data_IF_936997989582
#
_entry.id   IF_936997989582
#
_cell.length_a   1.000
_cell.length_b   1.000
_cell.length_c   1.000
_cell.angle_alpha   90.00
_cell.angle_beta   90.00
_cell.angle_gamma   90.00
#
_symmetry.space_group_name_H-M   'P 1'
#
loop_
_entity.id
_entity.type
_entity.pdbx_description
1 polymer ?
#
# COMPACT_ATOMS: atom_id res chain seq x y z
N UNK A 1 33.14 22.48 -17.08
CA UNK A 1 33.89 20.52 -17.91
C UNK A 1 32.82 20.21 -17.79
N UNK A 2 31.97 19.62 -19.01
CA UNK A 2 30.93 19.08 -18.89
C UNK A 2 31.46 17.52 -18.75
N UNK A 3 30.93 16.60 -17.95
CA UNK A 3 30.98 15.64 -17.55
C UNK A 3 31.11 14.70 -18.35
N UNK A 4 31.95 13.90 -18.44
CA UNK A 4 32.21 12.77 -19.54
C UNK A 4 31.01 11.60 -19.13
N UNK A 5 31.01 10.65 -20.49
CA UNK A 5 30.00 9.88 -20.96
C UNK A 5 29.76 8.66 -19.18
N UNK A 6 30.99 8.50 -18.83
CA UNK A 6 30.98 7.44 -18.01
C UNK A 6 31.27 8.10 -16.35
N UNK A 7 31.13 9.49 -16.08
CA UNK A 7 30.94 10.13 -14.92
C UNK A 7 29.45 10.45 -14.70
N UNK A 8 28.66 11.15 -15.58
CA UNK A 8 27.46 10.97 -16.19
C UNK A 8 26.53 9.93 -15.43
N UNK A 9 26.60 8.56 -16.53
CA UNK A 9 26.12 7.49 -15.90
C UNK A 9 26.15 7.18 -14.32
N UNK A 10 27.47 7.34 -13.81
CA UNK A 10 27.76 7.17 -12.56
C UNK A 10 27.22 7.71 -11.56
N UNK A 11 27.18 9.56 -11.81
CA UNK A 11 25.75 10.02 -11.36
C UNK A 11 24.18 10.16 -11.41
N UNK A 12 24.10 9.23 -11.96
CA UNK A 12 22.75 9.02 -12.71
C UNK A 12 22.21 7.41 -11.60
N UNK A 13 22.92 6.51 -11.22
CA UNK A 13 22.81 5.25 -11.33
C UNK A 13 22.85 5.52 -9.04
N UNK A 14 23.95 6.50 -8.48
CA UNK A 14 24.20 7.15 -7.10
C UNK A 14 23.02 7.26 -6.97
N UNK A 15 21.76 8.24 -7.69
CA UNK A 15 20.69 8.90 -8.03
C UNK A 15 19.55 8.03 -7.43
N UNK A 16 19.73 7.34 -8.83
CA UNK A 16 18.76 5.86 -8.57
C UNK A 16 18.77 5.55 -7.67
N UNK A 17 20.03 4.73 -6.94
CA UNK A 17 20.10 4.02 -5.47
C UNK A 17 19.31 4.91 -4.45
N UNK A 18 19.74 6.21 -3.88
CA UNK A 18 18.50 7.14 -3.20
C UNK A 18 17.66 7.17 -3.34
N UNK A 19 17.02 7.31 -4.83
CA UNK A 19 15.40 7.48 -4.41
C UNK A 19 15.21 5.85 -4.52
N UNK A 20 15.64 4.74 -4.89
CA UNK A 20 14.95 3.32 -4.57
C UNK A 20 15.43 3.43 -2.71
N UNK A 21 16.17 3.71 -2.31
CA UNK A 21 15.93 3.44 -0.83
C UNK A 21 15.51 4.39 -0.09
N UNK A 22 15.05 5.66 -0.73
CA UNK A 22 13.65 6.29 0.22
C UNK A 22 12.72 5.84 -0.40
N UNK A 23 12.00 5.03 -1.35
CA UNK A 23 11.16 4.30 -1.35
C UNK A 23 11.09 3.30 -0.54
N UNK A 24 11.81 1.98 -0.48
CA UNK A 24 12.47 1.31 0.50
C UNK A 24 11.88 2.03 2.33
N UNK A 25 12.65 2.46 2.66
CA UNK A 25 11.91 3.73 3.43
C UNK A 25 10.85 4.36 3.74
N UNK A 26 9.96 4.51 3.19
CA UNK A 26 8.40 4.78 2.60
C UNK A 26 7.58 3.76 3.01
N UNK A 27 7.65 2.53 2.47
CA UNK A 27 7.64 1.25 2.37
C UNK A 27 7.20 0.58 3.61
N UNK A 28 8.97 0.48 4.04
CA UNK A 28 8.71 -0.10 5.74
C UNK A 28 8.12 0.71 6.76
N UNK A 29 7.72 2.21 6.54
CA UNK A 29 7.11 3.17 7.32
C UNK A 29 5.37 2.87 6.99
N UNK A 30 4.94 2.57 5.94
CA UNK A 30 3.50 2.16 5.19
C UNK A 30 3.49 0.82 5.97
N UNK A 31 4.15 -0.39 6.14
CA UNK A 31 3.84 -1.84 6.33
C UNK A 31 4.18 -1.36 8.35
N UNK A 32 4.52 -0.64 9.04
CA UNK A 32 4.34 -0.39 10.19
C UNK A 32 2.89 0.48 10.57
N UNK A 33 2.83 1.09 9.84
CA UNK A 33 1.20 1.96 9.91
C UNK A 33 0.24 0.90 9.95
N UNK A 34 0.52 -0.10 8.84
CA UNK A 34 -0.77 -0.81 8.35
C UNK A 34 -0.64 -1.68 10.11
N UNK A 35 0.51 -2.58 10.20
CA UNK A 35 0.25 -3.38 11.20
C UNK A 35 -0.12 -2.70 12.47
N UNK A 36 0.16 -1.25 12.87
CA UNK A 36 -0.11 -0.45 13.98
C UNK A 36 -2.11 -0.50 14.00
N UNK A 37 -2.37 -0.53 12.55
CA UNK A 37 -3.88 -0.07 12.46
C UNK A 37 -4.28 -1.48 12.75
N UNK A 38 -3.92 -2.54 12.31
CA UNK A 38 -4.50 -3.85 12.87
C UNK A 38 -4.60 -4.65 13.66
N UNK A 39 -3.48 -4.08 14.58
CA UNK A 39 -3.61 -4.73 16.29
C UNK A 39 -4.39 -3.47 16.82
N UNK A 40 -4.61 -2.14 16.42
CA UNK A 40 -5.38 -1.61 17.43
C UNK A 40 -6.39 -1.77 17.39
N UNK A 41 -7.34 -2.54 16.01
CA UNK A 41 -8.49 -3.23 15.97
C UNK A 41 -8.59 -4.26 17.26
N UNK A 42 -7.48 -5.01 16.83
CA UNK A 42 -7.46 -6.62 17.52
C UNK A 42 -7.39 -6.29 18.98
N UNK A 43 -6.28 -5.50 19.60
CA UNK A 43 -6.57 -5.53 20.50
C UNK A 43 -6.98 -4.25 21.53
N UNK A 44 -7.43 -3.48 20.85
CA UNK A 44 -9.16 -2.43 21.16
C UNK A 44 -8.11 -1.62 21.64
N UNK A 45 -7.01 -0.98 21.24
CA UNK A 45 -5.98 -0.06 21.79
C UNK A 45 -5.54 0.89 20.70
N UNK A 46 -6.24 2.36 21.63
CA UNK A 46 -6.92 3.52 20.83
C UNK A 46 -5.44 4.39 20.31
N UNK A 47 -4.28 3.87 21.33
CA UNK A 47 -3.10 4.34 21.54
C UNK A 47 -2.39 4.20 20.07
N UNK A 48 -2.18 2.68 19.35
CA UNK A 48 -1.85 2.41 17.98
C UNK A 48 -3.16 3.15 16.90
N UNK A 49 -4.14 3.18 17.25
CA UNK A 49 -4.88 3.92 16.28
C UNK A 49 -4.06 5.40 15.81
N UNK A 50 -4.12 6.18 17.48
CA UNK A 50 -3.59 7.73 17.37
C UNK A 50 -2.07 7.94 16.48
N UNK A 51 -1.36 6.68 17.17
CA UNK A 51 -0.39 6.38 16.52
C UNK A 51 0.03 6.41 14.67
N UNK A 52 -0.54 5.22 14.60
CA UNK A 52 -0.70 4.88 12.92
C UNK A 52 -1.40 6.25 12.32
N UNK A 53 -2.15 7.30 13.09
CA UNK A 53 -2.71 8.33 12.34
C UNK A 53 -1.60 9.43 12.23
N UNK A 54 -0.96 9.39 13.22
CA UNK A 54 0.69 10.57 13.11
C UNK A 54 1.41 9.91 12.20
N UNK A 55 2.05 8.54 12.10
CA UNK A 55 2.61 8.29 11.52
C UNK A 55 2.21 7.89 9.76
N UNK A 56 1.35 8.80 9.62
CA UNK A 56 1.24 9.13 8.00
C UNK A 56 1.68 10.53 7.53
N UNK A 57 2.25 11.39 8.22
CA UNK A 57 2.67 12.20 8.17
C UNK A 57 4.20 12.04 7.50
N UNK A 58 4.54 11.23 7.80
CA UNK A 58 5.86 10.31 7.23
C UNK A 58 6.18 10.05 5.93
N UNK A 59 4.91 9.37 5.80
CA UNK A 59 4.54 8.99 4.43
C UNK A 59 4.52 9.66 3.36
N UNK A 60 4.05 10.90 3.74
CA UNK A 60 3.45 12.26 2.96
C UNK A 60 4.55 13.11 2.59
N UNK A 61 5.47 12.90 3.49
CA UNK A 61 7.13 13.26 3.64
C UNK A 61 7.87 12.63 2.81
N UNK A 62 7.86 11.49 2.78
CA UNK A 62 8.61 10.48 1.78
C UNK A 62 8.47 10.28 0.20
N UNK A 63 6.67 11.03 -0.22
CA UNK A 63 6.29 11.13 -1.43
C UNK A 63 6.80 11.92 -1.47
N UNK A 64 6.92 13.59 -1.33
CA UNK A 64 7.28 14.62 -1.58
C UNK A 64 8.79 14.77 -2.14
N UNK A 65 9.68 13.99 -1.09
CA UNK A 65 10.81 13.87 -1.26
C UNK A 65 11.55 13.20 -2.59
N UNK A 66 10.50 12.05 -2.58
CA UNK A 66 10.68 11.25 -3.62
C UNK A 66 10.14 12.21 -5.16
N UNK A 67 9.16 12.63 -5.03
CA UNK A 67 8.91 13.93 -5.91
C UNK A 67 9.86 14.75 -6.54
N UNK A 68 10.33 15.13 -5.51
CA UNK A 68 11.69 16.26 -5.66
C UNK A 68 13.12 15.39 -6.34
N UNK A 69 13.18 14.50 -5.67
CA UNK A 69 14.09 13.62 -6.44
C UNK A 69 13.89 12.98 -7.96
N UNK A 70 12.92 12.90 -8.30
CA UNK A 70 12.22 12.45 -9.73
C UNK A 70 12.28 13.80 -10.32
N UNK A 71 12.20 14.88 -10.34
CA UNK A 71 11.82 16.08 -10.47
C UNK A 71 13.75 16.15 -11.41
N UNK A 72 14.34 16.65 -10.06
CA UNK A 72 15.78 16.59 -10.07
C UNK A 72 16.55 16.30 -10.84
N UNK A 73 15.74 14.15 -11.04
CA UNK A 73 16.90 13.25 -11.61
C UNK A 73 16.25 13.47 -13.20
N UNK A 74 15.44 13.88 -13.62
CA UNK A 74 14.74 14.50 -14.93
C UNK A 74 15.50 15.40 -15.65
N UNK A 75 15.30 16.38 -14.75
CA UNK A 75 15.57 18.01 -15.55
C UNK A 75 17.32 17.76 -15.09
N UNK A 76 18.27 17.26 -14.50
CA UNK A 76 19.29 17.80 -14.30
C UNK A 76 19.91 16.65 -15.32
N UNK A 77 19.41 15.29 -14.82
CA UNK A 77 20.29 14.05 -15.18
C UNK A 77 20.00 13.75 -17.12
N UNK A 78 18.70 13.86 -17.19
CA UNK A 78 18.16 13.55 -18.53
C UNK A 78 18.50 12.03 -18.40
N UNK A 79 17.55 11.07 -17.89
CA UNK A 79 17.80 9.72 -17.95
C UNK A 79 17.06 9.25 -19.19
N UNK A 80 17.41 8.23 -19.49
CA UNK A 80 16.98 7.57 -20.51
C UNK A 80 16.85 5.95 -20.40
N UNK A 81 16.06 5.43 -21.44
CA UNK A 81 15.67 4.01 -21.29
C UNK A 81 15.06 3.48 -20.13
N UNK A 82 16.02 2.60 -19.93
CA UNK A 82 15.58 1.62 -18.17
C UNK A 82 15.29 2.88 -17.48
N UNK A 83 16.65 4.08 -17.35
CA UNK A 83 17.11 4.62 -15.92
C UNK A 83 15.50 5.44 -15.75
N UNK A 84 15.14 6.39 -17.02
CA UNK A 84 14.06 6.82 -17.16
C UNK A 84 12.25 5.92 -16.83
N UNK A 85 12.61 4.46 -17.20
CA UNK A 85 11.47 4.02 -16.44
C UNK A 85 11.69 3.66 -14.92
N UNK A 86 13.17 3.40 -14.24
CA UNK A 86 13.29 3.16 -13.45
C UNK A 86 12.48 4.76 -12.30
N UNK A 87 12.85 6.00 -12.65
CA UNK A 87 12.63 6.92 -12.20
C UNK A 87 11.04 7.32 -12.16
N UNK A 88 10.38 6.41 -13.10
CA UNK A 88 9.03 7.35 -13.44
C UNK A 88 8.13 6.04 -12.63
N UNK A 89 8.68 4.95 -12.50
CA UNK A 89 8.04 3.96 -11.56
C UNK A 89 8.26 4.04 -10.24
N UNK A 90 9.13 4.70 -9.57
CA UNK A 90 9.32 5.40 -8.27
C UNK A 90 8.68 6.11 -7.98
N UNK A 91 7.93 7.08 -8.69
CA UNK A 91 7.21 8.60 -8.73
C UNK A 91 5.46 7.64 -8.28
N UNK A 92 5.42 6.64 -9.24
CA UNK A 92 4.18 6.06 -9.35
C UNK A 92 3.88 4.92 -7.67
N UNK A 93 5.02 4.32 -7.58
CA UNK A 93 4.86 3.14 -6.45
C UNK A 93 5.04 4.35 -5.17
N UNK A 94 5.76 5.63 -4.80
CA UNK A 94 5.53 6.37 -4.03
C UNK A 94 4.41 6.88 -3.75
N UNK A 95 3.69 6.97 -4.88
CA UNK A 95 2.05 7.59 -4.61
C UNK A 95 0.64 6.28 -4.28
N UNK A 96 0.96 5.48 -4.80
CA UNK A 96 0.50 3.68 -4.02
C UNK A 96 1.15 3.75 -2.80
N UNK A 97 2.01 3.86 -2.52
CA UNK A 97 2.46 3.83 -0.95
C UNK A 97 1.87 4.71 -0.20
N UNK A 98 1.64 6.23 -0.55
CA UNK A 98 0.58 7.33 0.25
C UNK A 98 -0.51 6.94 0.25
N UNK A 99 -1.30 6.35 -1.07
CA UNK A 99 -2.58 5.60 -0.67
C UNK A 99 -2.60 5.24 0.27
N UNK A 100 -1.91 3.26 0.64
CA UNK A 100 -1.91 2.77 1.55
C UNK A 100 -1.75 3.29 3.27
N UNK A 101 -1.36 4.14 3.34
CA UNK A 101 -0.86 5.06 3.99
C UNK A 101 -2.01 5.66 4.42
N UNK A 102 -3.12 6.74 3.81
CA UNK A 102 -4.18 7.50 3.98
C UNK A 102 -5.18 6.45 4.50
N UNK A 103 -5.41 4.94 3.35
CA UNK A 103 -6.01 3.96 4.30
C UNK A 103 -6.22 3.47 4.99
N UNK A 104 -5.10 3.50 5.83
CA UNK A 104 -4.61 2.68 6.90
C UNK A 104 -4.89 3.94 8.13
N UNK A 105 -4.49 5.33 7.97
CA UNK A 105 -4.78 6.44 8.72
C UNK A 105 -6.52 6.34 8.76
N UNK A 106 -7.49 6.19 8.04
CA UNK A 106 -8.96 6.33 7.79
C UNK A 106 -9.49 4.97 8.36
N UNK A 107 -8.60 3.96 8.43
CA UNK A 107 -9.41 2.66 9.33
C UNK A 107 -8.71 3.19 10.60
N UNK A 108 -7.94 3.83 10.91
CA UNK A 108 -7.21 3.84 12.19
C UNK A 108 -8.46 4.92 12.91
N UNK A 109 -8.71 6.09 12.19
CA UNK A 109 -9.86 7.00 12.24
C UNK A 109 -10.85 6.57 12.87
N UNK A 110 -11.54 5.66 12.07
CA UNK A 110 -12.59 4.65 12.20
C UNK A 110 -12.84 3.86 13.59
N UNK A 111 -11.44 3.10 13.86
CA UNK A 111 -11.56 2.42 15.03
C UNK A 111 -12.45 2.98 16.40
N UNK A 112 -11.17 4.42 16.33
CA UNK A 112 -11.71 5.47 17.66
C UNK A 112 -13.22 5.71 17.37
N UNK A 113 -13.42 5.59 16.17
CA UNK A 113 -14.61 6.27 16.70
C UNK A 113 -16.12 5.00 16.96
N UNK A 114 -15.08 3.68 16.48
CA UNK A 114 -16.64 2.33 16.37
C UNK A 114 -16.26 2.12 17.91
N UNK A 115 -15.17 1.96 18.81
CA UNK A 115 -14.74 2.17 20.39
C UNK A 115 -14.56 0.35 20.07
N UNK A 116 -14.45 -0.01 21.72
CA UNK A 116 -14.34 -1.78 22.04
C UNK A 116 -15.15 -2.48 21.80
N UNK A 117 -16.41 -1.94 21.34
CA UNK A 117 -17.53 -2.97 21.36
C UNK A 117 -18.12 -3.47 19.98
N UNK A 118 -17.52 -3.85 19.60
CA UNK A 118 -17.50 -4.96 18.39
C UNK A 118 -17.66 -6.65 18.50
N UNK A 119 -19.08 -7.13 17.79
CA UNK A 119 -18.72 -8.36 18.29
C UNK A 119 -17.16 -8.95 17.33
N UNK A 120 -16.75 -10.43 18.35
CA UNK A 120 -15.57 -10.63 18.35
C UNK A 120 -15.23 -11.45 16.46
N UNK A 121 -16.18 -11.93 16.46
CA UNK A 121 -16.25 -12.82 15.04
C UNK A 121 -15.89 -11.61 14.22
N UNK A 122 -16.62 -10.69 13.88
CA UNK A 122 -16.64 -9.51 13.00
C UNK A 122 -14.87 -9.06 13.32
N UNK A 123 -14.66 -8.61 14.67
CA UNK A 123 -13.21 -8.38 14.66
C UNK A 123 -12.08 -9.24 14.04
N UNK A 124 -12.65 -10.60 13.85
CA UNK A 124 -11.17 -11.60 13.59
C UNK A 124 -11.42 -11.38 12.40
N UNK A 125 -12.41 -11.74 11.74
CA UNK A 125 -12.73 -11.24 9.81
C UNK A 125 -11.72 -10.29 9.34
N UNK A 126 -11.95 -8.97 10.49
CA UNK A 126 -11.06 -7.91 9.65
C UNK A 126 -9.74 -8.13 9.83
N UNK A 127 -9.18 -8.78 10.96
CA UNK A 127 -8.15 -8.93 11.31
C UNK A 127 -7.64 -10.00 10.28
N UNK A 128 -8.51 -11.00 9.34
CA UNK A 128 -8.07 -11.80 8.41
C UNK A 128 -7.71 -11.24 7.37
N UNK A 129 -8.48 -10.42 6.81
CA UNK A 129 -8.87 -9.25 6.02
C UNK A 129 -7.43 -8.23 5.63
N UNK A 130 -7.18 -7.70 7.22
CA UNK A 130 -6.27 -6.79 7.24
C UNK A 130 -4.73 -7.82 6.80
N UNK A 131 -4.48 -8.09 7.95
CA UNK A 131 -3.08 -8.92 7.69
C UNK A 131 -3.04 -9.72 6.41
N UNK A 132 -3.97 -10.56 5.59
CA UNK A 132 -3.89 -10.60 4.14
C UNK A 132 -3.61 -9.41 3.27
N UNK A 133 -4.01 -8.45 3.10
CA UNK A 133 -3.29 -6.96 3.19
C UNK A 133 -2.35 -6.74 2.85
N UNK A 134 -1.68 -6.58 4.59
CA UNK A 134 -0.58 -6.18 4.40
C UNK A 134 0.35 -7.16 4.17
N UNK A 135 0.35 -8.49 4.08
CA UNK A 135 0.96 -9.51 3.36
C UNK A 135 1.57 -9.17 2.00
N UNK A 136 0.34 -8.83 1.12
CA UNK A 136 0.44 -8.65 -0.38
C UNK A 136 1.45 -6.63 -0.77
N UNK A 137 1.31 -5.99 0.57
CA UNK A 137 2.12 -5.24 0.74
C UNK A 137 3.58 -5.39 0.85
N UNK A 138 3.89 -6.36 1.77
CA UNK A 138 5.19 -6.90 1.76
C UNK A 138 5.54 -7.27 0.41
N UNK A 139 4.94 -8.50 0.13
CA UNK A 139 5.44 -8.89 -1.19
C UNK A 139 5.53 -8.11 -2.17
N UNK A 140 4.71 -7.31 -2.22
CA UNK A 140 4.85 -6.42 -3.80
C UNK A 140 6.45 -5.60 -3.00
N UNK A 141 6.77 -4.88 -1.86
CA UNK A 141 7.69 -4.26 -1.72
C UNK A 141 8.73 -5.05 -1.85
N UNK A 142 8.96 -6.37 -1.72
CA UNK A 142 9.75 -7.27 -2.02
C UNK A 142 10.16 -7.66 -3.56
N UNK A 143 9.35 -7.77 -4.33
CA UNK A 143 9.21 -7.85 -5.87
C UNK A 143 10.10 -6.49 -6.67
N UNK A 144 9.65 -5.62 -5.92
CA UNK A 144 10.19 -4.16 -6.00
C UNK A 144 11.77 -3.95 -5.68
N UNK A 145 12.14 -4.40 -4.72
CA UNK A 145 13.50 -4.59 -4.15
C UNK A 145 14.21 -5.54 -4.82
N UNK A 146 13.81 -5.99 -4.78
CA UNK A 146 15.04 -7.55 -5.93
C UNK A 146 14.37 -7.70 -7.13
N UNK A 147 13.85 -7.00 -7.63
CA UNK A 147 13.50 -7.14 -8.93
C UNK A 147 12.76 -8.63 -9.59
N UNK A 148 12.16 -9.19 -8.39
CA UNK A 148 10.83 -10.49 -8.51
C UNK A 148 10.34 -10.33 -9.43
N UNK A 149 10.16 -11.03 -10.32
CA UNK A 149 8.86 -10.87 -11.60
C UNK A 149 7.98 -11.41 -10.66
N UNK A 150 7.79 -12.99 -10.89
CA UNK A 150 7.34 -13.97 -10.52
C UNK A 150 6.74 -13.66 -9.06
N UNK A 151 7.12 -12.82 -8.22
CA UNK A 151 6.55 -12.23 -6.86
C UNK A 151 5.22 -11.16 -7.59
N UNK A 152 5.84 -10.00 -8.36
CA UNK A 152 5.02 -9.24 -8.66
C UNK A 152 3.73 -10.13 -9.15
N UNK A 153 3.51 -10.95 -10.52
CA UNK A 153 2.43 -11.66 -11.20
C UNK A 153 1.86 -12.42 -10.07
N UNK A 154 2.62 -13.13 -8.96
CA UNK A 154 1.58 -13.59 -7.83
C UNK A 154 0.89 -12.76 -6.66
N UNK A 155 1.23 -11.41 -6.59
CA UNK A 155 0.35 -10.30 -5.66
C UNK A 155 0.03 -10.11 -6.58
N UNK A 156 -0.66 -9.83 -8.01
CA UNK A 156 -1.36 -9.46 -9.54
C UNK A 156 -2.73 -10.31 -8.93
N UNK A 157 -2.07 -11.58 -9.56
CA UNK A 157 -2.95 -12.64 -9.66
C UNK A 157 -3.76 -13.42 -8.52
N UNK A 158 -3.16 -12.65 -7.10
CA UNK A 158 -3.98 -12.65 -5.57
C UNK A 158 -5.07 -11.63 -5.59
N UNK A 159 -5.31 -10.92 -6.07
CA UNK A 159 -5.90 -9.23 -5.91
C UNK A 159 -7.74 -10.21 -5.25
N UNK A 160 -8.04 -10.82 -6.87
CA UNK A 160 -9.42 -11.96 -6.14
C UNK A 160 -9.68 -11.97 -4.66
N UNK A 161 -9.03 -12.66 -4.40
CA UNK A 161 -8.85 -13.33 -2.70
C UNK A 161 -9.09 -12.15 -1.50
N UNK A 162 -9.04 -10.98 -2.03
CA UNK A 162 -9.07 -9.63 -0.44
C UNK A 162 -10.55 -9.20 -1.06
N UNK A 163 -10.98 -9.51 -2.57
CA UNK A 163 -11.98 -8.97 -2.96
C UNK A 163 -12.97 -9.93 -2.53
N UNK A 164 -13.16 -11.76 -2.44
CA UNK A 164 -13.87 -12.48 -1.85
C UNK A 164 -13.96 -12.12 -0.59
N UNK A 165 -12.90 -11.97 0.38
CA UNK A 165 -12.63 -12.31 1.36
C UNK A 165 -13.69 -11.14 2.16
N UNK A 166 -13.58 -9.98 1.31
CA UNK A 166 -14.00 -8.64 2.22
C UNK A 166 -15.33 -8.52 1.83
N UNK A 167 -16.02 -9.30 0.65
CA UNK A 167 -17.85 -9.06 0.34
C UNK A 167 -18.12 -10.36 1.48
N UNK A 168 -17.31 -11.47 1.37
CA UNK A 168 -17.95 -12.26 2.76
C UNK A 168 -18.09 -11.80 4.07
N UNK A 169 -16.92 -10.76 4.08
CA UNK A 169 -17.45 -10.31 5.38
C UNK A 169 -18.53 -9.02 5.35
N UNK A 170 -18.44 -8.80 4.49
CA UNK A 170 -19.69 -7.12 4.39
C UNK A 170 -21.04 -7.94 4.58
N UNK A 171 -20.97 -8.94 3.82
CA UNK A 171 -22.59 -9.91 3.82
C UNK A 171 -23.04 -10.61 5.39
N UNK A 172 -21.45 -11.07 6.21
CA UNK A 172 -21.77 -11.57 7.61
C UNK A 172 -21.74 -9.82 8.48
N UNK A 173 -21.29 -9.07 8.30
CA UNK A 173 -21.58 -7.52 9.16
C UNK A 173 -23.31 -7.10 8.72
N UNK A 174 -23.72 -7.06 7.27
CA UNK A 174 -25.20 -7.01 6.88
C UNK A 174 -25.89 -7.91 7.73
N UNK A 175 -26.19 -9.23 7.83
CA UNK A 175 -27.28 -10.28 8.50
C UNK A 175 -26.75 -9.80 9.89
N UNK A 176 -25.84 -9.31 10.75
CA UNK A 176 -25.95 -8.72 11.60
C UNK A 176 -26.55 -8.07 12.01
N UNK A 177 -26.89 -6.79 10.93
CA UNK A 177 -27.98 -5.82 11.40
C UNK A 177 -29.26 -6.05 11.56
N UNK A 178 -29.16 -7.46 10.71
CA UNK A 178 -31.00 -7.72 10.43
C UNK A 178 -31.38 -8.22 11.35
N UNK A 179 -30.41 -9.03 13.03
CA UNK A 179 -30.23 -8.98 14.18
C UNK A 179 -30.34 -8.25 15.48
N UNK A 180 -29.21 -7.44 15.26
CA UNK A 180 -29.51 -5.92 15.68
C UNK A 180 -29.11 -4.74 14.96
N UNK A 181 -30.44 -4.14 15.06
CA UNK A 181 -30.57 -3.04 14.62
C UNK A 181 -29.96 -2.05 15.03
N UNK A 182 -29.83 -1.66 16.38
CA UNK A 182 -29.26 -0.83 17.53
C UNK A 182 -27.44 -0.66 16.69
N UNK A 183 -26.81 -1.57 16.15
CA UNK A 183 -25.39 -1.88 15.80
C UNK A 183 -25.09 -1.04 14.47
N UNK A 184 -26.18 -0.23 14.17
CA UNK A 184 -26.21 0.23 12.34
C UNK A 184 -24.84 1.06 12.32
N UNK A 185 -24.58 1.93 13.35
CA UNK A 185 -23.36 2.96 13.50
C UNK A 185 -22.02 2.59 13.39
N UNK A 186 -22.07 1.50 14.00
CA UNK A 186 -21.21 0.21 13.88
C UNK A 186 -20.50 -0.44 12.68
N UNK A 187 -21.34 -1.14 12.34
CA UNK A 187 -21.29 -1.66 11.30
C UNK A 187 -21.21 -0.79 9.62
N UNK A 188 -21.75 0.30 9.67
CA UNK A 188 -21.29 1.14 8.73
C UNK A 188 -19.87 1.58 8.65
N UNK A 189 -19.37 1.37 9.81
CA UNK A 189 -17.84 2.22 10.04
C UNK A 189 -17.04 1.06 9.47
N UNK A 190 -17.59 -0.19 10.32
CA UNK A 190 -16.77 -1.44 9.80
C UNK A 190 -17.05 -1.59 8.12
N UNK A 191 -17.93 -1.57 7.51
CA UNK A 191 -18.29 -1.95 6.09
C UNK A 191 -17.22 -0.99 5.14
N UNK A 192 -16.83 0.35 5.88
CA UNK A 192 -15.93 1.67 5.37
C UNK A 192 -14.67 0.86 5.32
N UNK A 193 -14.10 0.41 6.69
CA UNK A 193 -12.91 -0.51 6.88
C UNK A 193 -12.74 -1.53 6.44
N UNK A 194 -13.38 -2.28 5.52
CA UNK A 194 -13.52 -3.67 4.65
C UNK A 194 -12.89 -2.74 3.64
N UNK A 195 -13.80 -2.31 3.10
CA UNK A 195 -13.63 -1.29 1.62
C UNK A 195 -12.24 -0.61 1.90
N UNK A 196 -11.50 -0.56 2.58
CA UNK A 196 -10.84 0.47 2.87
C UNK A 196 -9.57 -0.71 2.89
N UNK A 197 -9.37 -1.86 3.47
CA UNK A 197 -8.51 -3.11 3.00
C UNK A 197 -8.31 -3.70 1.71
N UNK A 198 -9.43 -3.64 1.13
CA UNK A 198 -9.98 -4.02 -0.70
C UNK A 198 -8.91 -2.90 -1.31
N UNK A 199 -9.59 -1.89 -0.95
CA UNK A 199 -8.21 -0.93 -1.72
C UNK A 199 -6.87 -0.84 -1.63
N UNK A 200 -6.57 -1.19 0.08
CA UNK A 200 -5.05 -1.23 0.31
C UNK A 200 -4.99 -2.65 -0.63
N UNK A 201 -5.48 -3.54 -0.62
CA UNK A 201 -4.93 -4.57 -1.89
C UNK A 201 -4.95 -4.08 -3.32
N UNK A 202 -5.83 -3.38 -3.65
CA UNK A 202 -5.76 -2.67 -5.03
C UNK A 202 -4.19 -2.08 -5.26
N UNK A 203 -4.02 -1.26 -4.31
CA UNK A 203 -2.55 -0.43 -4.82
C UNK A 203 -1.41 -1.57 -4.62
N UNK A 204 -2.03 -2.45 -3.80
CA UNK A 204 -0.65 -3.81 -3.87
C UNK A 204 -0.30 -4.09 -5.62
N UNK A 205 -1.53 -4.35 -5.77
CA UNK A 205 -2.12 -4.91 -7.36
C UNK A 205 -1.32 -3.69 -8.05
N UNK A 206 -1.28 -2.23 -7.85
CA UNK A 206 -1.10 -1.69 -8.67
C UNK A 206 0.62 -1.37 -8.93
N UNK A 207 0.91 -1.53 -7.69
CA UNK A 207 2.35 -1.69 -7.44
C UNK A 207 3.40 -2.78 -8.41
N UNK A 208 2.63 -3.95 -8.00
CA UNK A 208 2.84 -5.29 -9.03
C UNK A 208 3.16 -4.91 -10.75
N UNK A 209 1.87 -4.07 -11.11
CA UNK A 209 2.26 -4.05 -12.57
C UNK A 209 3.22 -2.92 -13.05
N UNK A 210 3.46 -1.89 -11.43
CA UNK A 210 4.71 -1.21 -11.96
C UNK A 210 5.89 -1.82 -11.86
N UNK A 211 6.13 -2.71 -10.78
CA UNK A 211 7.10 -3.61 -10.83
C UNK A 211 7.25 -4.58 -11.79
N UNK A 212 6.45 -5.10 -12.21
CA UNK A 212 6.49 -6.11 -13.79
C UNK A 212 7.02 -4.57 -14.88
N UNK A 213 6.52 -3.64 -14.93
CA UNK A 213 6.31 -3.17 -16.29
C UNK A 213 8.06 -2.85 -16.13
N UNK A 214 8.46 -2.15 -14.95
CA UNK A 214 10.10 -1.75 -14.54
C UNK A 214 10.87 -3.42 -15.16
N UNK A 215 11.13 -3.84 -14.92
CA UNK A 215 11.59 -5.55 -15.25
C UNK A 215 11.26 -5.73 -16.10
N UNK A 216 10.02 -5.90 -17.09
CA UNK A 216 10.15 -6.79 -18.39
C UNK A 216 10.08 -5.15 -19.65
N UNK A 217 9.34 -4.07 -19.17
CA UNK A 217 9.34 -2.93 -20.06
C UNK A 217 7.67 -3.04 -20.74
N UNK A 218 7.15 -3.96 -20.59
CA UNK A 218 6.02 -4.30 -20.90
C UNK A 218 4.83 -4.40 -19.54
N UNK A 219 3.58 -4.23 -20.21
CA UNK A 219 2.04 -4.17 -19.09
C UNK A 219 1.78 -6.15 -19.13
N UNK A 220 1.22 -6.10 -18.04
CA UNK A 220 0.58 -7.55 -17.48
C UNK A 220 -0.72 -7.47 -18.33
N UNK A 221 -0.49 -8.58 -19.16
CA UNK A 221 -1.81 -9.09 -20.03
C UNK A 221 -2.91 -9.60 -19.48
N UNK A 222 -4.14 -8.93 -19.75
CA UNK A 222 -4.90 -9.69 -19.71
C UNK A 222 -5.76 -8.79 -18.66
N UNK A 223 -7.42 -9.40 -18.05
CA UNK A 223 -7.79 -8.37 -17.50
C UNK A 223 -7.44 -8.67 -15.81
N UNK A 224 -7.11 -7.84 -14.82
CA UNK A 224 -6.98 -8.07 -13.58
C UNK A 224 -8.00 -8.81 -12.52
N UNK A 225 -7.91 -9.51 -12.05
CA UNK A 225 -8.61 -10.50 -11.44
C UNK A 225 -9.43 -9.80 -10.75
N UNK A 226 -10.63 -9.81 -10.71
CA UNK A 226 -11.40 -9.21 -9.93
C UNK A 226 -12.67 -10.23 -9.11
N UNK A 227 -12.73 -9.98 -7.95
CA UNK A 227 -14.20 -10.82 -7.25
C UNK A 227 -15.25 -10.16 -7.06
#
# INVERSE_FOLDING_TARGET
HPLSRRQRQMCIRDRLQLLKDTIVKMGASVEKQLEQTIQSLVKKDTSLADKSIKDDEKTDKYELHIEEQVVNLIALRQPMAIDLRETVVALKVSSDLERIGDLAKNISKRTLKVGTDLPSDIIKNLEIAGLKAAKQVNSVLNAYLHRAKDTAENVWNSDEEIDQLTNTNMEAAIKHLEKKKEDINKITQLLFMLKNIERIGDHATNIAEQVYFLITGDYLEGERPKG
#
